data_IF_252850458898
#
_entry.id   IF_252850458898
#
_cell.length_a   1.000
_cell.length_b   1.000
_cell.length_c   1.000
_cell.angle_alpha   90.00
_cell.angle_beta   90.00
_cell.angle_gamma   90.00
#
_symmetry.space_group_name_H-M   'P 1'
#
loop_
_entity.id
_entity.type
_entity.pdbx_description
1 polymer ?
#
# COMPACT_ATOMS: atom_id res chain seq x y z
N UNK A 1 -12.59 -7.82 -1.58
CA UNK A 1 -12.99 -6.70 -0.77
C UNK A 1 -11.51 -5.65 -0.80
N UNK A 2 -12.19 -4.49 -0.81
CA UNK A 2 -11.41 -3.50 -0.75
C UNK A 2 -11.31 -2.98 0.03
N UNK A 3 -9.60 -3.26 1.18
CA UNK A 3 -9.54 -2.35 2.26
C UNK A 3 -8.28 -1.19 2.20
N UNK A 4 -9.34 -0.29 3.33
CA UNK A 4 -8.32 0.85 3.72
C UNK A 4 -7.88 0.97 5.28
N UNK A 5 -6.52 1.50 4.86
CA UNK A 5 -5.33 1.13 6.15
C UNK A 5 -5.40 2.76 6.15
N UNK A 6 -5.54 3.06 7.62
CA UNK A 6 -4.92 4.28 8.02
C UNK A 6 -3.21 4.25 8.61
N UNK A 7 -2.38 5.48 7.84
CA UNK A 7 -1.65 4.86 8.98
C UNK A 7 -1.03 6.51 9.11
N UNK A 8 -1.93 7.43 9.24
CA UNK A 8 -1.38 9.28 9.50
C UNK A 8 -0.70 8.63 10.89
N UNK A 9 0.55 9.22 11.37
CA UNK A 9 1.28 9.34 12.15
C UNK A 9 2.58 7.99 12.35
N UNK A 10 2.09 6.70 11.35
CA UNK A 10 2.79 5.63 11.95
C UNK A 10 4.05 5.77 11.06
N UNK A 11 5.43 5.49 11.74
CA UNK A 11 6.55 5.82 10.86
C UNK A 11 7.01 4.26 10.19
N UNK A 12 7.73 4.51 9.29
CA UNK A 12 8.54 3.05 9.00
C UNK A 12 9.19 2.46 9.69
N UNK A 13 8.79 1.23 9.99
CA UNK A 13 8.52 0.01 8.84
C UNK A 13 7.19 -0.06 9.36
N UNK A 14 6.55 0.25 10.08
CA UNK A 14 4.60 -0.34 10.31
C UNK A 14 3.39 0.03 9.40
N UNK A 15 3.96 1.11 8.72
CA UNK A 15 3.05 1.15 7.03
C UNK A 15 3.12 0.14 6.38
N UNK A 16 4.17 -0.54 6.25
CA UNK A 16 4.71 -1.83 5.43
C UNK A 16 3.81 -2.61 6.18
N UNK A 17 4.04 -3.13 7.44
CA UNK A 17 3.91 -4.28 7.80
C UNK A 17 2.25 -4.45 8.07
N UNK A 18 1.43 -3.13 8.17
CA UNK A 18 0.08 -3.26 8.14
C UNK A 18 -0.22 -3.59 6.51
N UNK A 19 0.36 -3.31 5.70
CA UNK A 19 0.16 -3.12 4.18
C UNK A 19 0.42 -4.89 3.87
N UNK A 20 1.58 -5.57 4.06
CA UNK A 20 1.97 -7.00 4.19
C UNK A 20 0.13 -7.91 5.07
N UNK A 21 0.09 -7.66 6.03
CA UNK A 21 -1.02 -8.40 6.30
C UNK A 21 -2.20 -8.29 5.76
N UNK A 22 -2.97 -6.56 5.37
CA UNK A 22 -3.95 -6.84 4.78
C UNK A 22 -3.88 -7.42 3.35
N UNK A 23 -2.86 -7.59 2.44
CA UNK A 23 -2.56 -8.28 1.42
C UNK A 23 -2.52 -10.02 1.49
N UNK A 24 -2.29 -10.35 3.00
CA UNK A 24 -2.52 -11.16 3.04
C UNK A 24 -4.07 -12.15 3.11
N UNK A 25 -4.80 -10.85 3.27
CA UNK A 25 -6.25 -11.69 3.70
C UNK A 25 -7.07 -11.12 2.44
N UNK A 26 -6.84 -10.76 1.73
CA UNK A 26 -7.14 -10.03 0.39
C UNK A 26 -7.48 -11.51 -0.71
N UNK A 27 -8.61 -11.21 -1.59
CA UNK A 27 -8.64 -12.04 -2.30
C UNK A 27 -7.13 -12.26 -3.58
N UNK A 28 -7.45 -12.80 -4.27
CA UNK A 28 -6.20 -13.17 -5.55
C UNK A 28 -6.61 -12.03 -6.33
N UNK A 29 -7.28 -11.45 -6.72
CA UNK A 29 -7.75 -9.96 -7.51
C UNK A 29 -7.89 -8.69 -6.45
N UNK A 30 -7.93 -8.58 -4.78
CA UNK A 30 -8.38 -7.85 -4.94
C UNK A 30 -7.38 -6.75 -4.37
N UNK A 31 -7.61 -5.38 -3.66
CA UNK A 31 -6.58 -4.09 -3.64
C UNK A 31 -6.86 -3.41 -2.39
N UNK A 32 -5.99 -3.08 -1.78
CA UNK A 32 -5.67 -2.47 -0.54
C UNK A 32 -5.25 -1.14 -1.03
N UNK A 33 -5.87 0.03 -0.04
CA UNK A 33 -5.78 1.35 -0.46
C UNK A 33 -4.90 1.47 1.29
N UNK A 34 -3.69 2.27 0.99
CA UNK A 34 -3.23 3.00 2.33
C UNK A 34 -3.19 4.50 2.21
N UNK A 35 -3.12 5.20 3.68
CA UNK A 35 -3.01 6.31 3.37
C UNK A 35 -2.22 6.77 4.73
N UNK A 36 -1.29 7.58 3.64
CA UNK A 36 -0.23 7.96 4.98
C UNK A 36 0.36 9.31 4.58
N UNK A 37 0.76 9.89 5.91
CA UNK A 37 1.63 11.55 5.82
C UNK A 37 3.00 11.54 5.97
N UNK A 38 3.96 10.31 5.56
CA UNK A 38 5.18 10.07 5.61
C UNK A 38 5.75 9.99 3.89
N UNK A 39 6.41 10.88 3.57
CA UNK A 39 6.79 10.63 1.99
C UNK A 39 7.66 9.51 1.97
N UNK A 40 8.30 9.10 2.89
CA UNK A 40 9.00 7.76 2.79
C UNK A 40 8.25 6.02 2.04
N UNK A 41 6.97 6.42 2.56
CA UNK A 41 6.42 5.34 2.73
C UNK A 41 5.72 4.91 1.13
N UNK A 42 5.94 5.79 -0.02
CA UNK A 42 5.68 5.46 -0.94
C UNK A 42 6.68 4.65 -1.41
N UNK A 43 7.93 5.10 -1.86
CA UNK A 43 9.40 4.63 -2.21
C UNK A 43 9.36 3.56 -1.41
N UNK A 44 9.02 3.25 0.03
CA UNK A 44 9.33 2.08 0.49
C UNK A 44 8.47 0.93 -0.13
N UNK A 45 7.14 1.48 -0.38
CA UNK A 45 6.18 0.35 -0.75
C UNK A 45 6.72 -0.45 -1.58
N UNK A 46 7.01 0.59 -2.59
CA UNK A 46 7.27 0.21 -4.51
C UNK A 46 8.73 -0.78 -4.09
N UNK A 47 9.80 -0.44 -3.20
CA UNK A 47 11.00 -1.10 -3.25
C UNK A 47 10.59 -2.55 -2.83
N UNK A 48 9.79 -2.92 -1.36
CA UNK A 48 9.80 -3.98 -0.95
C UNK A 48 8.81 -4.75 -1.49
N UNK A 49 7.72 -4.19 -2.03
CA UNK A 49 6.38 -4.90 -2.34
C UNK A 49 6.57 -5.21 -4.36
N UNK A 50 7.56 -4.72 -4.65
CA UNK A 50 7.89 -4.47 -6.17
C UNK A 50 7.97 -6.05 -6.57
N UNK A 51 6.62 -6.52 -7.77
CA UNK A 51 6.50 -7.75 -7.90
C UNK A 51 6.00 -7.90 -9.14
N UNK A 52 5.57 -8.78 -10.06
CA UNK A 52 5.00 -8.72 -11.14
C UNK A 52 3.31 -9.19 -10.70
N UNK A 53 3.11 -10.09 -9.68
CA UNK A 53 1.85 -10.14 -9.14
C UNK A 53 1.31 -8.83 -8.28
N UNK A 54 1.87 -7.49 -8.40
CA UNK A 54 1.49 -6.33 -7.72
C UNK A 54 1.47 -5.23 -8.36
N UNK A 55 0.23 -4.50 -8.56
CA UNK A 55 0.37 -3.34 -9.14
C UNK A 55 0.55 -1.71 -8.04
N UNK A 56 1.14 -1.16 -8.25
CA UNK A 56 1.66 -0.26 -7.12
C UNK A 56 1.29 1.08 -7.64
N UNK A 57 0.49 2.50 -7.28
CA UNK A 57 -0.11 3.41 -7.52
C UNK A 57 0.00 4.41 -5.87
N UNK A 58 0.31 5.55 -6.44
CA UNK A 58 0.47 6.09 -5.31
C UNK A 58 0.12 7.68 -5.70
N UNK A 59 -0.50 7.98 -4.75
CA UNK A 59 -0.71 9.71 -5.77
C UNK A 59 -0.96 10.60 -4.36
N UNK A 60 -0.37 11.83 -4.29
CA UNK A 60 -0.71 12.84 -3.41
C UNK A 60 -1.93 13.44 -3.64
N UNK A 61 -2.83 13.20 -2.73
CA UNK A 61 -4.16 13.54 -2.47
C UNK A 61 -4.08 14.76 -2.02
N UNK A 62 -3.43 15.30 -0.83
CA UNK A 62 -3.53 15.87 -0.65
C UNK A 62 -1.81 17.05 -0.16
N UNK A 63 -1.72 18.24 0.31
CA UNK A 63 -0.63 18.29 1.09
C UNK A 63 0.72 17.70 2.16
N UNK A 64 1.08 16.30 1.47
CA UNK A 64 1.76 16.04 2.26
C UNK A 64 1.00 15.03 2.90
N UNK A 65 0.10 14.17 2.01
CA UNK A 65 -0.80 13.08 2.07
C UNK A 65 -1.30 12.36 0.72
N UNK A 66 -0.17 11.17 1.23
CA UNK A 66 -0.31 10.08 -0.12
C UNK A 66 -1.79 9.30 0.35
N UNK A 67 -1.90 8.41 -0.90
CA UNK A 67 -2.45 7.55 -0.82
C UNK A 67 -2.24 6.62 -1.66
N UNK A 68 -1.71 5.49 -1.22
CA UNK A 68 -0.72 4.10 -2.01
C UNK A 68 -1.89 2.88 -2.49
N UNK A 69 -2.39 2.55 -3.57
CA UNK A 69 -3.30 1.83 -3.84
C UNK A 69 -2.20 0.66 -4.34
N UNK A 70 -2.49 -0.95 -3.63
CA UNK A 70 -1.69 -2.08 -4.07
C UNK A 70 -2.82 -3.20 -4.27
N UNK A 71 -2.56 -3.55 -5.75
CA UNK A 71 -3.76 -4.31 -6.25
C UNK A 71 -2.88 -5.53 -6.93
N UNK A 72 -3.49 -6.53 -6.16
CA UNK A 72 -3.04 -8.08 -6.78
C UNK A 72 -3.40 -8.61 -8.21
N UNK A 73 -2.50 -8.12 -8.56
CA UNK A 73 -2.47 -9.62 -10.07
C UNK A 73 -2.48 -10.95 -10.14
N UNK A 74 -3.38 -11.49 -10.84
CA UNK A 74 -3.22 -12.93 -10.91
C UNK A 74 -2.02 -12.81 -12.15
N UNK A 75 -0.96 -13.72 -11.93
CA UNK A 75 0.09 -13.93 -12.65
C UNK A 75 0.27 -15.21 -13.17
N UNK A 76 -0.13 -15.40 -14.25
CA UNK A 76 0.34 -16.83 -14.83
C UNK A 76 1.33 -17.36 -15.53
#
# INVERSE_FOLDING_TARGET
>A
MEGKIDCFGDICPVPLIKLERALKTIGPSGSVTLVTDHSCVPESIRDRFASPGLCIDSDEVMNGVWEITVTKREVE
#
